data_IF_621062333408
#
_entry.id   IF_621062333408
#
_cell.length_a   1.000
_cell.length_b   1.000
_cell.length_c   1.000
_cell.angle_alpha   90.00
_cell.angle_beta   90.00
_cell.angle_gamma   90.00
#
_symmetry.space_group_name_H-M   'P 1'
#
loop_
_entity.id
_entity.type
_entity.pdbx_description
1 polymer ?
#
# COMPACT_ATOMS: atom_id res chain seq x y z
N UNK A 1 -29.39 -14.29 30.13
CA UNK A 1 -27.98 -13.20 30.66
C UNK A 1 -26.48 -14.04 30.50
N UNK A 2 -26.59 -15.20 30.10
CA UNK A 2 -25.56 -15.72 29.38
C UNK A 2 -25.20 -15.41 28.08
N UNK A 3 -26.43 -15.67 27.35
CA UNK A 3 -26.09 -15.68 25.89
C UNK A 3 -25.68 -13.68 25.43
N UNK A 4 -25.87 -12.51 26.24
CA UNK A 4 -25.74 -11.05 26.08
C UNK A 4 -24.25 -11.06 26.34
N UNK A 5 -23.76 -11.66 27.18
CA UNK A 5 -22.28 -12.07 27.25
C UNK A 5 -21.84 -12.46 26.21
N UNK A 6 -21.57 -13.93 25.75
CA UNK A 6 -21.06 -14.49 24.86
C UNK A 6 -21.57 -12.65 23.10
N UNK A 7 -22.50 -12.47 22.97
CA UNK A 7 -23.07 -11.26 22.07
C UNK A 7 -21.70 -9.89 22.34
N UNK A 8 -21.84 -10.29 23.67
CA UNK A 8 -20.67 -8.89 23.53
C UNK A 8 -19.55 -9.09 23.66
N UNK A 9 -18.75 -10.51 23.76
CA UNK A 9 -17.35 -10.57 23.64
C UNK A 9 -17.42 -10.98 22.10
N UNK A 10 -18.50 -11.27 21.61
CA UNK A 10 -17.94 -11.95 19.82
C UNK A 10 -18.14 -10.53 19.17
N UNK A 11 -19.39 -8.97 19.67
CA UNK A 11 -18.98 -7.85 19.15
C UNK A 11 -17.64 -7.26 19.39
N UNK A 12 -17.12 -7.13 20.19
CA UNK A 12 -15.82 -7.20 20.46
C UNK A 12 -14.98 -7.59 19.90
N UNK A 13 -14.56 -8.81 20.03
CA UNK A 13 -13.64 -9.65 18.73
C UNK A 13 -13.94 -9.01 17.07
N UNK A 14 -15.39 -8.88 17.11
CA UNK A 14 -15.26 -8.69 15.54
C UNK A 14 -14.40 -6.73 15.28
N UNK A 15 -15.39 -5.99 16.17
CA UNK A 15 -14.76 -4.76 16.39
C UNK A 15 -12.98 -5.06 15.99
N UNK A 16 -12.44 -5.66 17.12
CA UNK A 16 -11.10 -5.60 16.72
C UNK A 16 -10.29 -5.89 15.56
N UNK A 17 -11.19 -7.56 15.18
CA UNK A 17 -10.78 -7.70 14.09
C UNK A 17 -10.96 -7.05 12.86
N UNK A 18 -12.17 -6.15 12.78
CA UNK A 18 -12.35 -5.04 11.53
C UNK A 18 -11.16 -3.72 11.72
N UNK A 19 -10.99 -3.92 12.58
CA UNK A 19 -10.17 -2.20 13.21
C UNK A 19 -8.21 -3.04 12.83
N UNK A 20 -7.77 -3.76 13.35
CA UNK A 20 -6.46 -4.63 13.21
C UNK A 20 -6.23 -5.03 12.11
N UNK A 21 -7.05 -5.65 11.38
CA UNK A 21 -7.08 -6.55 10.19
C UNK A 21 -7.76 -6.27 8.97
N UNK A 22 -8.81 -5.81 8.82
CA UNK A 22 -9.57 -5.30 8.01
C UNK A 22 -9.57 -4.06 7.28
N UNK A 23 -9.69 -3.47 7.83
CA UNK A 23 -9.83 -1.83 7.43
C UNK A 23 -8.10 -1.63 7.28
N UNK A 24 -7.21 -2.02 7.78
CA UNK A 24 -5.69 -1.84 7.26
C UNK A 24 -5.51 -2.62 6.23
N UNK A 25 -5.78 -3.58 6.13
CA UNK A 25 -5.64 -4.49 4.46
C UNK A 25 -6.46 -4.27 3.04
N UNK A 26 -7.79 -3.10 3.42
CA UNK A 26 -8.40 -2.73 2.62
C UNK A 26 -7.71 -1.45 1.79
N UNK A 27 -7.48 -0.63 3.05
CA UNK A 27 -6.89 1.07 2.93
C UNK A 27 -5.47 1.24 2.44
N UNK A 28 -4.85 0.51 3.02
CA UNK A 28 -3.36 0.42 3.02
C UNK A 28 -2.71 0.08 2.02
N UNK A 29 -3.27 -0.44 1.39
CA UNK A 29 -2.76 -0.80 -0.02
C UNK A 29 -2.00 -0.31 -0.72
N UNK A 30 -0.80 -0.20 -1.06
CA UNK A 30 -0.52 0.91 -2.04
C UNK A 30 -1.16 0.69 -3.72
N UNK A 31 -1.52 2.10 -3.73
CA UNK A 31 -2.27 2.13 -5.19
C UNK A 31 -0.68 2.43 -6.09
N UNK A 32 -0.35 1.57 -6.67
CA UNK A 32 0.71 2.26 -7.99
C UNK A 32 -0.31 3.11 -9.24
N UNK A 33 0.92 3.82 -9.55
CA UNK A 33 0.64 4.88 -11.06
C UNK A 33 0.05 3.65 -11.67
N UNK A 34 0.71 2.89 -12.03
CA UNK A 34 0.96 1.86 -13.52
C UNK A 34 -0.19 0.42 -12.89
N UNK A 35 -1.76 0.43 -13.01
CA UNK A 35 -2.04 -0.38 -13.23
C UNK A 35 -2.47 -1.90 -13.58
N UNK A 36 -1.30 -1.84 -15.03
CA UNK A 36 -1.01 -3.13 -15.56
C UNK A 36 0.37 -2.81 -16.56
N UNK A 37 0.73 -3.65 -16.48
CA UNK A 37 2.23 -4.01 -17.17
C UNK A 37 2.06 -3.09 -18.20
N UNK A 38 2.30 -2.03 -18.92
CA UNK A 38 2.70 -1.18 -20.31
C UNK A 38 3.57 -1.97 -21.23
N UNK A 39 4.71 -2.66 -20.60
CA UNK A 39 5.64 -3.14 -21.53
C UNK A 39 5.84 -4.21 -22.51
N UNK A 40 6.48 -4.03 -23.34
CA UNK A 40 6.27 -5.28 -24.53
C UNK A 40 7.08 -6.32 -24.04
N UNK A 41 7.00 -7.79 -24.11
CA UNK A 41 8.03 -8.49 -24.06
C UNK A 41 8.36 -8.80 -25.81
N UNK A 42 9.76 -8.92 -26.09
CA UNK A 42 10.14 -8.80 -27.32
C UNK A 42 10.86 -9.83 -27.84
N UNK A 43 11.53 -10.79 -27.17
CA UNK A 43 12.33 -11.51 -26.75
C UNK A 43 12.59 -12.65 -25.63
N UNK A 44 12.35 -14.22 -25.77
CA UNK A 44 12.71 -14.61 -24.53
C UNK A 44 13.98 -15.41 -25.02
N UNK A 45 14.53 -15.41 -23.88
CA UNK A 45 16.13 -16.24 -24.11
C UNK A 45 16.76 -17.11 -23.12
N UNK A 46 15.83 -18.59 -23.64
CA UNK A 46 16.60 -19.84 -22.61
C UNK A 46 17.78 -19.98 -22.45
N UNK A 47 18.51 -20.15 -21.69
CA UNK A 47 19.93 -20.90 -21.53
C UNK A 47 19.54 -22.27 -20.57
N UNK A 48 20.88 -22.88 -20.34
CA UNK A 48 20.19 -23.88 -19.72
C UNK A 48 20.29 -23.69 -18.15
N UNK A 49 20.61 -22.32 -17.20
CA UNK A 49 20.35 -22.32 -16.04
C UNK A 49 19.28 -21.28 -15.98
N UNK A 50 18.62 -20.85 -16.32
CA UNK A 50 17.23 -20.17 -16.44
C UNK A 50 16.45 -19.19 -17.77
N UNK A 51 15.91 -18.28 -17.76
CA UNK A 51 15.57 -17.74 -18.80
C UNK A 51 15.66 -16.16 -18.68
N UNK A 52 15.61 -15.24 -19.60
CA UNK A 52 15.36 -13.76 -19.28
C UNK A 52 14.59 -13.32 -20.50
N UNK A 53 13.99 -12.53 -20.21
CA UNK A 53 13.39 -11.83 -21.15
C UNK A 53 13.54 -10.40 -21.74
N UNK A 54 13.58 -10.14 -22.75
CA UNK A 54 13.94 -8.68 -22.84
C UNK A 54 12.93 -8.24 -23.55
N UNK A 55 12.16 -6.63 -22.82
CA UNK A 55 11.25 -6.01 -22.77
C UNK A 55 11.84 -4.54 -23.34
N UNK A 56 10.80 -4.06 -24.00
CA UNK A 56 10.44 -2.80 -24.49
C UNK A 56 9.93 -2.29 -23.73
N UNK A 57 10.63 -0.63 -23.10
CA UNK A 57 9.69 0.28 -22.18
C UNK A 57 8.64 1.12 -23.01
N UNK A 58 7.93 1.54 -22.21
CA UNK A 58 6.65 2.63 -22.70
C UNK A 58 7.53 3.60 -23.33
N UNK A 59 6.78 4.11 -24.54
CA UNK A 59 7.67 4.96 -25.50
C UNK A 59 7.97 6.10 -25.03
N UNK A 60 7.48 6.69 -24.24
CA UNK A 60 8.34 7.82 -23.34
C UNK A 60 9.49 7.76 -22.34
N UNK A 61 9.67 6.05 -22.50
CA UNK A 61 11.06 5.91 -21.83
C UNK A 61 12.31 5.68 -22.95
N UNK A 62 11.92 5.54 -24.06
CA UNK A 62 13.18 4.60 -24.90
C UNK A 62 13.74 5.77 -24.96
N UNK A 63 14.05 7.22 -24.74
CA UNK A 63 15.19 8.12 -25.15
C UNK A 63 15.80 8.02 -24.17
N UNK A 64 15.70 7.57 -23.06
CA UNK A 64 16.53 7.31 -21.73
C UNK A 64 16.92 5.93 -21.22
N UNK A 65 15.78 5.12 -21.71
CA UNK A 65 15.90 3.39 -21.27
C UNK A 65 15.55 2.87 -22.73
N UNK A 66 16.53 2.35 -23.52
CA UNK A 66 16.25 1.63 -25.36
C UNK A 66 15.58 0.34 -24.35
N UNK A 67 15.86 -0.71 -23.88
CA UNK A 67 15.59 -1.91 -23.62
C UNK A 67 16.01 -2.28 -21.97
N UNK A 68 14.89 -3.17 -21.50
CA UNK A 68 15.55 -3.86 -20.19
C UNK A 68 15.54 -5.69 -20.42
N UNK A 69 15.85 -6.13 -19.67
CA UNK A 69 16.23 -7.62 -19.53
C UNK A 69 15.49 -7.96 -18.26
N UNK A 70 14.91 -8.72 -17.96
CA UNK A 70 14.13 -9.13 -16.99
C UNK A 70 14.84 -10.97 -16.66
N UNK A 71 15.86 -11.55 -15.88
CA UNK A 71 16.59 -12.52 -15.43
C UNK A 71 15.76 -13.20 -15.09
N UNK A 72 15.82 -14.98 -14.89
CA UNK A 72 15.25 -15.60 -13.88
C UNK A 72 16.49 -16.35 -13.95
N UNK A 73 17.57 -16.70 -13.04
CA UNK A 73 18.30 -17.67 -13.06
C UNK A 73 18.42 -18.50 -11.45
N UNK A 74 18.76 -19.59 -11.68
CA UNK A 74 19.20 -20.56 -10.32
C UNK A 74 17.66 -19.93 -9.22
N UNK A 75 16.87 -19.23 -9.66
CA UNK A 75 15.89 -19.45 -8.76
C UNK A 75 15.71 -17.52 -7.98
N UNK A 76 16.72 -16.66 -8.76
CA UNK A 76 17.51 -15.36 -8.57
C UNK A 76 16.71 -14.64 -9.57
N UNK A 77 15.76 -13.55 -9.54
CA UNK A 77 15.32 -12.79 -10.40
C UNK A 77 16.15 -11.25 -10.31
N UNK A 78 16.58 -11.07 -11.57
CA UNK A 78 17.27 -9.70 -11.87
C UNK A 78 16.95 -8.75 -12.72
N UNK A 79 17.55 -7.55 -12.71
CA UNK A 79 16.53 -6.59 -13.63
C UNK A 79 17.91 -6.07 -14.36
N UNK A 80 18.13 -5.66 -15.75
CA UNK A 80 19.30 -4.93 -16.10
C UNK A 80 18.84 -3.84 -17.19
N UNK A 81 19.02 -2.94 -16.95
CA UNK A 81 18.26 -1.56 -18.17
C UNK A 81 19.39 -1.12 -19.25
N UNK A 82 19.21 -1.57 -20.65
CA UNK A 82 20.57 -0.85 -21.53
C UNK A 82 19.50 0.56 -21.79
N UNK A 83 20.61 1.59 -21.46
CA UNK A 83 20.29 2.81 -21.53
C UNK A 83 20.81 3.69 -22.48
N UNK A 84 20.77 4.89 -22.89
CA UNK A 84 21.04 5.19 -24.03
C UNK A 84 22.55 5.87 -23.69
N UNK A 85 23.33 6.24 -24.38
CA UNK A 85 24.86 6.56 -24.34
C UNK A 85 25.66 7.99 -23.86
N UNK A 86 24.39 9.23 -23.98
CA UNK A 86 24.15 9.74 -23.23
C UNK A 86 23.76 10.64 -22.20
N UNK A 87 23.00 9.18 -21.52
CA UNK A 87 22.71 9.28 -19.99
C UNK A 87 23.99 8.67 -19.39
N UNK A 88 24.10 10.03 -18.35
CA UNK A 88 25.33 9.70 -16.86
C UNK A 88 24.88 9.51 -15.79
N UNK A 89 23.24 10.32 -15.39
CA UNK A 89 22.44 9.89 -14.39
C UNK A 89 21.02 9.39 -14.61
N UNK A 90 20.53 8.56 -13.25
CA UNK A 90 19.06 7.71 -14.32
C UNK A 90 18.70 7.88 -12.50
N UNK A 91 17.55 8.14 -12.41
CA UNK A 91 16.86 7.56 -10.89
C UNK A 91 15.54 7.56 -11.63
N UNK A 92 15.08 5.87 -11.43
CA UNK A 92 13.70 5.64 -11.60
C UNK A 92 13.38 4.79 -10.40
N UNK A 93 12.04 4.53 -10.90
CA UNK A 93 11.10 3.75 -9.55
C UNK A 93 10.85 2.13 -10.84
N UNK A 94 11.02 1.39 -10.37
CA UNK A 94 10.66 -0.27 -10.92
C UNK A 94 9.66 -0.67 -9.98
N UNK A 95 8.49 -0.99 -10.42
CA UNK A 95 7.04 -1.37 -10.15
C UNK A 95 7.03 -3.03 -10.41
N UNK A 96 6.62 -3.69 -9.64
CA UNK A 96 7.00 -5.20 -9.39
C UNK A 96 5.15 -5.39 -9.54
N UNK A 97 5.49 -6.80 -10.42
CA UNK A 97 3.96 -7.33 -10.69
C UNK A 97 3.91 -8.68 -9.94
N UNK A 98 2.52 -9.07 -9.63
CA UNK A 98 2.84 -10.70 -9.65
C UNK A 98 2.38 -11.56 -10.73
N UNK A 99 2.06 -12.84 -10.93
CA UNK A 99 1.68 -13.66 -11.62
C UNK A 99 0.24 -12.95 -11.84
N UNK A 100 -0.81 -12.30 -11.82
CA UNK A 100 -1.92 -12.05 -11.92
C UNK A 100 -2.17 -10.58 -12.09
N UNK A 101 -0.66 -9.77 -12.29
CA UNK A 101 -0.34 -8.72 -13.35
C UNK A 101 -1.12 -7.50 -12.30
N UNK A 102 -0.95 -7.66 -10.71
CA UNK A 102 -1.28 -6.80 -9.45
C UNK A 102 0.48 -6.53 -9.05
N UNK A 103 0.09 -4.86 -9.06
CA UNK A 103 1.65 -4.29 -8.57
C UNK A 103 1.39 -4.45 -7.11
N UNK A 104 2.75 -4.94 -6.43
CA UNK A 104 2.94 -5.16 -5.19
C UNK A 104 3.62 -4.82 -4.24
N UNK A 105 5.69 -4.24 -5.10
CA UNK A 105 6.19 -3.54 -4.12
C UNK A 105 6.88 -2.68 -5.77
N UNK A 106 7.01 -1.23 -5.34
CA UNK A 106 8.15 -0.23 -5.83
C UNK A 106 9.24 -0.12 -5.29
N UNK A 107 10.62 -0.07 -6.19
CA UNK A 107 11.93 -0.66 -6.04
C UNK A 107 12.33 1.02 -6.63
N UNK A 108 12.75 2.24 -6.01
CA UNK A 108 13.46 3.02 -6.05
C UNK A 108 15.17 2.36 -6.83
N UNK A 109 15.71 3.02 -7.70
CA UNK A 109 16.90 2.69 -8.00
C UNK A 109 17.45 4.30 -8.83
N UNK A 110 18.25 4.96 -8.26
CA UNK A 110 19.49 5.35 -8.30
C UNK A 110 20.81 5.31 -8.90
N UNK A 111 21.45 5.68 -10.34
CA UNK A 111 22.38 5.13 -10.63
C UNK A 111 22.93 6.22 -11.26
N UNK A 112 24.29 6.59 -11.38
CA UNK A 112 25.56 7.36 -12.02
C UNK A 112 25.68 6.31 -12.88
N UNK A 113 25.91 6.54 -14.48
CA UNK A 113 26.04 5.80 -15.12
C UNK A 113 27.67 5.50 -15.52
N UNK A 114 28.45 4.42 -14.45
CA UNK A 114 29.74 4.36 -15.03
C UNK A 114 30.24 3.93 -16.20
N UNK A 115 29.12 3.12 -16.86
CA UNK A 115 29.67 2.48 -18.24
C UNK A 115 28.63 2.79 -19.06
N UNK A 116 29.08 3.32 -20.53
CA UNK A 116 28.18 3.47 -21.52
C UNK A 116 27.28 2.37 -21.86
N UNK A 117 25.93 2.49 -21.58
CA UNK A 117 24.74 0.97 -22.13
C UNK A 117 24.27 0.59 -21.19
N UNK A 118 24.67 0.30 -20.22
CA UNK A 118 24.06 -0.84 -19.51
C UNK A 118 23.89 -0.44 -17.89
N UNK A 119 22.95 -0.01 -17.22
CA UNK A 119 22.69 0.39 -15.43
C UNK A 119 23.19 -1.15 -14.71
N UNK A 120 23.32 -1.13 -13.81
CA UNK A 120 24.09 -2.24 -12.86
C UNK A 120 22.91 -2.97 -12.44
N UNK A 121 23.30 -4.40 -12.39
CA UNK A 121 22.40 -5.53 -12.03
C UNK A 121 21.05 -5.50 -10.74
N UNK A 122 20.25 -5.39 -10.84
CA UNK A 122 19.20 -5.08 -9.81
C UNK A 122 18.18 -6.37 -9.07
N UNK A 123 18.77 -6.79 -7.61
CA UNK A 123 17.86 -8.11 -7.84
C UNK A 123 16.86 -7.75 -7.42
N UNK A 124 15.62 -8.63 -7.24
CA UNK A 124 14.48 -8.75 -7.28
C UNK A 124 13.80 -9.96 -6.70
N UNK A 125 12.82 -9.52 -6.09
CA UNK A 125 11.95 -10.84 -5.42
C UNK A 125 11.50 -11.55 -5.94
N UNK A 126 11.73 -13.36 -5.92
CA UNK A 126 11.26 -14.01 -6.40
C UNK A 126 9.80 -14.05 -7.05
N UNK A 127 8.72 -13.65 -6.35
CA UNK A 127 7.65 -13.60 -6.56
C UNK A 127 7.24 -12.67 -7.72
N UNK A 128 7.95 -11.89 -8.16
CA UNK A 128 8.23 -10.99 -9.68
C UNK A 128 8.31 -11.68 -10.87
N UNK A 129 7.25 -11.24 -11.53
CA UNK A 129 6.81 -12.15 -12.82
C UNK A 129 6.53 -11.14 -13.57
N UNK A 130 6.18 -9.78 -13.81
CA UNK A 130 6.82 -8.59 -14.55
C UNK A 130 6.74 -7.53 -13.76
N UNK A 131 7.59 -6.10 -14.76
CA UNK A 131 8.28 -5.44 -14.01
C UNK A 131 7.58 -3.97 -15.40
N UNK A 132 7.55 -2.75 -14.57
CA UNK A 132 7.14 -1.96 -15.05
C UNK A 132 8.40 -0.50 -14.63
N UNK A 133 8.79 0.20 -15.86
CA UNK A 133 9.60 1.14 -15.30
C UNK A 133 8.87 2.74 -15.45
N UNK A 134 9.76 3.66 -14.42
CA UNK A 134 8.85 5.01 -14.55
C UNK A 134 10.56 5.71 -14.20
N UNK A 135 10.54 6.90 -14.79
CA UNK A 135 11.51 7.88 -14.65
C UNK A 135 11.56 8.44 -13.99
N UNK A 136 12.13 9.35 -12.61
CA UNK A 136 11.98 10.59 -11.85
C UNK A 136 12.62 11.55 -12.35
N UNK A 137 14.09 10.75 -12.63
CA UNK A 137 15.38 12.07 -13.14
C UNK A 137 15.97 11.36 -14.11
N UNK A 138 16.20 12.33 -15.15
CA UNK A 138 17.41 11.99 -15.69
C UNK A 138 17.95 13.00 -16.25
N UNK A 139 19.44 13.19 -15.76
CA UNK A 139 20.18 13.99 -16.07
C UNK A 139 20.40 15.45 -15.96
N UNK A 140 19.41 15.53 -14.55
CA UNK A 140 18.14 17.15 -13.91
C UNK A 140 17.66 17.01 -14.25
N UNK A 141 16.66 16.53 -15.79
CA UNK A 141 15.46 16.46 -15.89
C UNK A 141 14.65 15.92 -14.84
N UNK A 142 13.63 16.11 -14.36
CA UNK A 142 13.04 16.18 -13.41
C UNK A 142 11.13 15.49 -14.04
N UNK A 143 11.18 14.55 -14.09
CA UNK A 143 10.00 13.76 -14.88
C UNK A 143 8.38 13.56 -13.64
N UNK A 144 7.31 14.20 -13.42
CA UNK A 144 6.81 14.14 -12.88
C UNK A 144 6.30 12.72 -12.55
N UNK A 145 6.42 11.55 -12.31
CA UNK A 145 5.86 10.16 -12.55
C UNK A 145 6.28 9.57 -11.87
N UNK A 146 6.29 10.01 -10.41
CA UNK A 146 6.53 9.02 -9.40
C UNK A 146 5.20 8.01 -9.41
N UNK A 147 6.33 6.63 -9.21
CA UNK A 147 5.71 5.24 -9.37
C UNK A 147 4.21 4.66 -8.10
N UNK A 148 4.45 5.40 -6.93
CA UNK A 148 3.27 5.50 -5.72
C UNK A 148 2.80 6.70 -5.63
N UNK A 149 1.12 6.58 -6.14
CA UNK A 149 0.45 7.03 -5.97
C UNK A 149 -0.15 7.80 -4.69
N UNK A 150 -0.20 9.02 -4.05
CA UNK A 150 -0.42 9.41 -2.82
C UNK A 150 -1.81 9.10 -2.60
N UNK A 151 -2.04 8.11 -1.87
CA UNK A 151 -3.52 8.19 -1.08
C UNK A 151 -4.64 9.18 -1.39
N UNK A 152 -5.58 8.72 -2.24
CA UNK A 152 -6.27 10.20 -2.61
C UNK A 152 -7.04 10.59 -1.30
N UNK A 153 -7.66 11.64 -1.39
CA UNK A 153 -8.43 12.51 -0.06
C UNK A 153 -9.40 12.24 -0.04
N UNK A 154 -10.15 11.31 -0.97
CA UNK A 154 -11.56 10.68 -1.18
C UNK A 154 -11.45 9.56 -0.49
N UNK A 155 -10.30 8.45 -0.92
CA UNK A 155 -9.89 7.42 -0.13
C UNK A 155 -9.71 7.46 1.13
N UNK A 156 -8.79 8.40 2.05
CA UNK A 156 -8.88 9.07 3.21
C UNK A 156 -10.31 9.11 4.13
N UNK A 157 -10.84 10.21 3.26
CA UNK A 157 -12.37 10.27 3.92
C UNK A 157 -13.51 9.35 3.76
N UNK A 158 -13.53 8.30 2.63
CA UNK A 158 -14.17 7.39 2.68
C UNK A 158 -13.92 6.45 4.40
N UNK A 159 -12.38 6.14 3.95
CA UNK A 159 -11.85 5.68 5.26
C UNK A 159 -12.23 5.99 6.35
N UNK A 160 -12.13 7.07 6.87
CA UNK A 160 -11.94 7.59 8.01
C UNK A 160 -14.14 7.78 8.68
N UNK A 161 -14.91 7.85 6.92
CA UNK A 161 -16.26 7.70 7.19
C UNK A 161 -16.62 6.09 7.49
N UNK A 162 -15.88 5.19 7.01
CA UNK A 162 -15.92 3.31 7.58
C UNK A 162 -15.70 3.39 8.47
N UNK A 163 -14.83 3.82 8.95
CA UNK A 163 -14.37 3.77 10.67
C UNK A 163 -15.66 4.18 11.81
N UNK A 164 -16.16 5.84 11.64
CA UNK A 164 -16.67 6.28 12.52
C UNK A 164 -18.20 5.30 12.46
N UNK A 165 -18.75 5.12 10.90
CA UNK A 165 -20.13 4.54 11.29
C UNK A 165 -19.75 3.05 11.51
N UNK A 166 -18.75 1.91 11.12
CA UNK A 166 -18.64 0.69 12.22
C UNK A 166 -18.62 1.27 13.59
N UNK A 167 -17.64 2.25 14.47
CA UNK A 167 -17.86 2.73 15.49
C UNK A 167 -19.00 2.69 16.05
N UNK A 168 -19.70 4.15 15.35
CA UNK A 168 -21.14 3.99 15.43
C UNK A 168 -22.20 2.69 15.63
N UNK A 169 -22.45 1.53 14.94
CA UNK A 169 -22.76 0.60 15.05
C UNK A 169 -22.02 -0.35 16.19
N UNK A 170 -20.80 -0.04 16.15
CA UNK A 170 -20.30 -1.15 17.28
C UNK A 170 -20.76 -0.79 18.67
N UNK A 171 -20.78 1.15 19.14
CA UNK A 171 -21.57 1.37 19.96
C UNK A 171 -22.87 0.90 20.81
N UNK A 172 -23.98 1.32 19.24
CA UNK A 172 -25.22 0.74 19.56
C UNK A 172 -25.24 -0.62 19.98
N UNK A 173 -24.57 -1.59 19.39
CA UNK A 173 -24.38 -3.03 19.73
C UNK A 173 -23.77 -3.38 21.25
N UNK A 174 -22.81 -2.50 21.30
CA UNK A 174 -22.15 -2.63 22.67
C UNK A 174 -23.01 -2.28 23.83
N UNK A 175 -23.45 -1.13 23.55
CA UNK A 175 -24.66 -0.63 24.32
C UNK A 175 -26.06 -1.87 24.97
N UNK A 176 -25.98 -1.65 23.43
CA UNK A 176 -27.66 -2.93 23.90
C UNK A 176 -26.96 -4.27 24.54
N UNK A 177 -25.92 -4.88 24.43
CA UNK A 177 -25.32 -5.59 25.05
C UNK A 177 -24.86 -5.87 26.66
N UNK A 178 -24.68 -4.34 27.24
CA UNK A 178 -24.57 -4.38 28.43
C UNK A 178 -25.73 -4.12 29.02
N UNK A 179 -26.95 -3.34 28.53
CA UNK A 179 -27.97 -3.41 29.13
C UNK A 179 -28.90 -4.44 28.94
N UNK A 180 -28.40 -5.04 28.12
CA UNK A 180 -29.96 -6.58 28.67
C UNK A 180 -28.63 -7.34 29.59
N UNK A 181 -27.24 -7.05 29.25
CA UNK A 181 -26.53 -8.49 30.32
C UNK A 181 -26.77 -7.54 31.77
N UNK A 182 -26.57 -6.30 32.27
CA UNK A 182 -26.53 -5.77 33.29
C UNK A 182 -28.06 -5.56 34.10
N UNK A 183 -29.23 -4.75 33.13
CA UNK A 183 -30.23 -4.28 33.43
C UNK A 183 -31.55 -5.49 33.55
N UNK A 184 -30.96 -7.18 32.48
CA UNK A 184 -32.21 -7.73 32.82
C UNK A 184 -33.52 -7.10 32.16
N UNK A 185 -34.23 -7.22 33.06
CA UNK A 185 -35.67 -6.84 32.82
C UNK A 185 -35.82 -5.49 32.82
N UNK A 186 -34.85 -4.52 33.43
CA UNK A 186 -35.06 -2.56 33.51
C UNK A 186 -34.04 -2.52 32.02
N UNK A 187 -33.70 -3.64 31.31
CA UNK A 187 -32.95 -2.93 30.20
C UNK A 187 -33.11 -1.66 29.35
N UNK A 188 -34.43 -1.92 29.10
CA UNK A 188 -35.30 -0.65 28.15
C UNK A 188 -34.88 1.00 29.29
N UNK A 189 -35.25 0.97 30.31
CA UNK A 189 -34.65 1.95 31.34
C UNK A 189 -33.33 2.90 30.98
N UNK A 190 -32.50 1.53 30.70
CA UNK A 190 -31.21 1.57 30.77
C UNK A 190 -31.08 2.33 29.38
N UNK A 191 -31.30 1.88 28.69
CA UNK A 191 -31.01 2.67 27.04
C UNK A 191 -31.85 3.79 26.74
N UNK A 192 -32.83 4.28 27.40
CA UNK A 192 -34.01 5.27 27.20
C UNK A 192 -32.87 6.62 28.59
N UNK A 193 -32.46 5.98 29.47
CA UNK A 193 -32.08 6.82 30.08
C UNK A 193 -30.86 7.97 30.15
N UNK A 194 -31.28 9.33 30.15
CA UNK A 194 -30.35 10.42 29.74
C UNK A 194 -29.02 10.65 30.15
N UNK A 195 -28.83 10.17 31.89
CA UNK A 195 -27.91 9.89 32.19
C UNK A 195 -26.47 9.19 31.75
N UNK A 196 -27.06 8.03 31.46
CA UNK A 196 -25.70 7.04 30.81
C UNK A 196 -25.87 7.24 29.59
N UNK A 197 -26.58 7.67 28.50
CA UNK A 197 -26.47 8.13 27.54
C UNK A 197 -25.35 8.94 27.57
N UNK A 198 -25.80 10.23 27.52
CA UNK A 198 -24.53 11.32 27.99
C UNK A 198 -23.24 11.22 28.02
N UNK A 199 -23.09 10.21 29.54
CA UNK A 199 -21.51 9.48 29.40
C UNK A 199 -21.15 9.10 28.30
N UNK A 200 -22.27 7.75 28.01
CA UNK A 200 -21.47 6.82 27.01
C UNK A 200 -21.58 7.22 25.87
N UNK A 201 -21.77 8.70 25.23
CA UNK A 201 -21.62 9.31 23.83
C UNK A 201 -20.14 9.78 24.09
N UNK A 202 -20.11 11.05 25.40
CA UNK A 202 -19.18 11.20 25.48
C UNK A 202 -17.88 10.32 25.16
N UNK A 203 -18.16 9.05 25.64
CA UNK A 203 -17.28 7.94 25.63
C UNK A 203 -17.01 7.82 24.11
N UNK A 204 -17.76 7.62 23.63
CA UNK A 204 -17.54 7.24 22.02
C UNK A 204 -17.57 8.65 21.31
N UNK A 205 -17.30 9.88 21.57
CA UNK A 205 -16.60 10.98 20.98
C UNK A 205 -15.37 10.99 20.87
N UNK A 206 -15.07 10.44 22.37
CA UNK A 206 -13.30 10.44 22.48
C UNK A 206 -13.11 9.44 21.54
N UNK A 207 -13.35 8.68 21.84
CA UNK A 207 -13.12 7.12 20.67
C UNK A 207 -12.51 7.60 18.94
N UNK A 208 -13.49 7.81 18.73
CA UNK A 208 -13.82 8.62 17.48
C UNK A 208 -12.56 9.69 17.27
N UNK A 209 -12.50 10.58 17.92
CA UNK A 209 -11.35 11.83 17.66
C UNK A 209 -10.17 11.19 17.73
N UNK A 210 -9.65 10.28 18.62
CA UNK A 210 -8.40 9.07 18.58
C UNK A 210 -8.03 8.30 17.67
N UNK A 211 -8.98 7.56 17.23
CA UNK A 211 -9.00 6.82 15.82
C UNK A 211 -8.88 7.72 14.23
N UNK A 212 -9.41 8.81 14.34
CA UNK A 212 -9.53 9.99 13.47
C UNK A 212 -7.76 10.57 13.88
N UNK A 213 -7.19 10.37 14.93
CA UNK A 213 -5.59 11.27 15.03
C UNK A 213 -5.18 10.25 15.07
N UNK A 214 -4.68 8.80 15.30
CA UNK A 214 -3.95 7.73 14.68
C UNK A 214 -4.23 7.44 13.01
N UNK A 215 -5.84 7.62 12.36
CA UNK A 215 -5.49 7.74 10.86
C UNK A 215 -4.63 8.84 10.40
N UNK A 216 -4.72 9.79 11.00
CA UNK A 216 -3.70 10.90 10.22
C UNK A 216 -2.39 10.85 10.62
N UNK A 217 -1.74 10.40 11.79
CA UNK A 217 -0.49 9.96 12.52
C UNK A 217 -0.29 8.68 11.13
N UNK A 218 -0.65 7.74 11.08
CA UNK A 218 -0.12 6.51 10.46
C UNK A 218 -0.14 6.95 9.00
N UNK A 219 -0.72 7.35 8.83
CA UNK A 219 -0.86 8.39 7.08
C UNK A 219 0.13 8.88 6.88
N UNK A 220 0.83 10.51 7.98
CA UNK A 220 1.41 10.98 7.96
C UNK A 220 3.00 10.21 8.14
N UNK A 221 2.99 9.23 8.40
CA UNK A 221 4.34 8.22 9.47
C UNK A 221 4.61 7.59 7.98
N UNK A 222 3.78 6.92 7.38
CA UNK A 222 3.43 6.07 5.81
C UNK A 222 4.31 7.60 5.05
N UNK A 223 3.43 8.06 4.56
CA UNK A 223 3.90 9.36 3.86
C UNK A 223 5.22 10.02 3.77
N UNK A 224 6.20 9.78 5.01
CA UNK A 224 7.22 10.28 5.86
C UNK A 224 8.28 9.25 5.30
N UNK A 225 7.95 7.67 5.41
CA UNK A 225 8.95 6.99 5.12
C UNK A 225 8.67 7.10 3.54
N UNK A 226 7.80 7.31 2.92
CA UNK A 226 8.14 7.73 1.13
C UNK A 226 9.02 8.74 0.98
N UNK A 227 8.86 9.55 1.85
CA UNK A 227 10.34 10.93 2.06
C UNK A 227 11.88 10.39 2.56
N UNK A 228 11.87 9.31 3.35
CA UNK A 228 13.20 8.89 3.29
C UNK A 228 13.67 7.97 3.00
N UNK A 229 12.59 6.70 2.34
CA UNK A 229 13.45 5.94 1.43
C UNK A 229 13.54 6.74 -0.01
N UNK A 230 13.38 7.89 -0.04
CA UNK A 230 13.94 8.55 -1.16
C UNK A 230 15.30 9.10 -0.93
N UNK A 231 15.71 8.88 0.40
CA UNK A 231 17.40 9.39 0.96
C UNK A 231 18.04 8.51 1.61
N UNK A 232 17.44 6.97 1.99
CA UNK A 232 18.03 6.00 2.50
C UNK A 232 18.64 4.99 1.65
N UNK A 233 18.96 5.17 0.37
CA UNK A 233 19.93 4.35 -0.48
C UNK A 233 21.18 5.37 -0.63
N UNK A 234 21.54 5.80 0.29
CA UNK A 234 23.16 6.20 0.22
C UNK A 234 23.61 5.25 1.75
N UNK A 235 24.64 4.19 1.23
CA UNK A 235 25.06 2.92 1.18
C UNK A 235 25.73 2.45 -0.04
#
# INVERSE_FOLDING_TARGET
MVGWFFLFILVCALLVALYTVVLPKFFIKYRYRIGTPADRGLKIARGENGQSIVYEPACTLRPYIRKYILSEKDGKKSLICKIDEGVGYLDYDVVLFDQKSRAFKGIRVKEFVERAGYTREVDLPSKTCYVSLLINEADGILFDHHAVRKISKSLLLAFTALCVLTEALGFLALRACLAYSFGGLFAESFLVSDFYTDEFELFCSIIVVCNIIFTLVAVKLKNREKKRGNGCAQS
#
